data_IF_263031932118
#
_entry.id   IF_263031932118
#
_cell.length_a   1.000
_cell.length_b   1.000
_cell.length_c   1.000
_cell.angle_alpha   90.00
_cell.angle_beta   90.00
_cell.angle_gamma   90.00
#
_symmetry.space_group_name_H-M   'P 1'
#
loop_
_entity.id
_entity.type
_entity.pdbx_description
1 polymer ?
#
# COMPACT_ATOMS: atom_id res chain seq x y z
N UNK A 1 9.28 7.91 27.19
CA UNK A 1 7.83 6.93 27.05
C UNK A 1 7.82 5.74 27.56
N UNK A 2 6.59 5.59 28.33
CA UNK A 2 6.39 3.79 28.64
C UNK A 2 7.18 3.08 28.12
N UNK A 3 7.68 1.87 28.77
CA UNK A 3 7.82 0.56 27.79
C UNK A 3 6.68 -0.07 27.03
N UNK A 4 5.45 -0.08 27.24
CA UNK A 4 4.50 -0.63 27.09
C UNK A 4 4.25 0.14 25.93
N UNK A 5 4.48 1.26 24.91
CA UNK A 5 4.22 1.95 24.10
C UNK A 5 5.20 0.84 22.51
N UNK A 6 6.79 0.58 23.30
CA UNK A 6 7.61 0.43 23.05
C UNK A 6 7.45 -1.35 22.52
N UNK A 7 6.89 -1.47 23.19
CA UNK A 7 6.27 -3.06 23.24
C UNK A 7 5.16 -3.30 22.07
N UNK A 8 4.15 -2.43 22.10
CA UNK A 8 2.84 -2.64 21.62
C UNK A 8 3.72 -2.35 19.79
N UNK A 9 4.80 -1.07 19.41
CA UNK A 9 5.38 -0.63 18.12
C UNK A 9 6.18 -2.37 18.00
N UNK A 10 6.70 -2.90 18.44
CA UNK A 10 7.74 -4.12 18.51
C UNK A 10 6.35 -4.82 17.94
N UNK A 11 5.47 -5.67 18.64
CA UNK A 11 4.36 -6.04 17.91
C UNK A 11 3.57 -5.95 16.74
N UNK A 12 2.98 -4.57 16.33
CA UNK A 12 2.54 -4.04 15.22
C UNK A 12 3.43 -4.06 13.88
N UNK A 13 4.85 -4.05 14.25
CA UNK A 13 6.21 -4.41 13.15
C UNK A 13 5.71 -5.53 13.08
N UNK A 14 5.98 -6.47 13.97
CA UNK A 14 5.86 -8.13 14.27
C UNK A 14 4.54 -8.64 13.20
N UNK A 15 3.54 -7.94 13.56
CA UNK A 15 2.09 -8.34 12.73
C UNK A 15 2.16 -8.10 11.35
N UNK A 16 2.99 -7.33 11.12
CA UNK A 16 3.16 -7.05 9.19
C UNK A 16 3.01 -5.09 9.33
N UNK A 17 3.37 -4.57 10.29
CA UNK A 17 3.56 -2.80 10.05
C UNK A 17 5.09 -2.45 9.79
N UNK A 18 4.80 -1.12 9.21
CA UNK A 18 5.76 -1.06 8.97
C UNK A 18 6.54 0.08 9.97
N UNK A 19 8.08 0.02 10.36
CA UNK A 19 8.50 1.21 11.11
C UNK A 19 9.93 2.50 10.03
N UNK A 20 9.68 3.51 10.21
CA UNK A 20 11.04 4.40 9.71
C UNK A 20 11.22 5.07 10.72
N UNK A 21 12.96 5.07 11.49
CA UNK A 21 13.02 5.37 12.03
C UNK A 21 14.37 6.67 10.83
N UNK A 22 14.46 8.10 11.41
CA UNK A 22 15.36 8.76 10.79
C UNK A 22 15.80 9.26 12.15
N UNK A 23 17.37 9.00 11.97
CA UNK A 23 18.57 8.66 13.52
C UNK A 23 18.79 10.29 13.33
N UNK A 24 18.47 10.99 14.81
CA UNK A 24 19.39 12.26 15.07
C UNK A 24 20.41 11.29 16.22
N UNK A 25 21.36 12.81 16.91
CA UNK A 25 22.41 12.91 17.52
C UNK A 25 21.76 11.67 18.85
N UNK A 26 20.70 11.75 18.93
CA UNK A 26 20.15 11.43 20.30
C UNK A 26 20.03 9.63 20.01
N UNK A 27 20.20 9.39 19.17
CA UNK A 27 20.10 7.43 18.45
C UNK A 27 21.73 7.01 19.05
N UNK A 28 22.19 8.38 19.17
CA UNK A 28 24.21 7.76 19.64
C UNK A 28 24.07 7.46 21.24
N UNK A 29 22.59 8.43 21.77
CA UNK A 29 22.94 8.57 23.26
C UNK A 29 22.53 7.41 24.29
N UNK A 30 22.63 7.97 25.74
CA UNK A 30 22.05 7.05 26.69
C UNK A 30 20.29 6.94 26.79
N UNK A 31 19.77 7.86 26.04
CA UNK A 31 18.25 7.91 25.65
C UNK A 31 17.76 7.24 24.97
N UNK A 32 18.39 6.82 23.77
CA UNK A 32 18.41 6.02 22.70
C UNK A 32 17.30 4.95 22.34
N UNK A 33 16.41 4.76 21.21
CA UNK A 33 15.76 4.30 20.99
C UNK A 33 16.29 2.91 21.02
N UNK A 34 17.35 2.38 20.50
CA UNK A 34 18.21 1.32 20.61
C UNK A 34 18.62 0.50 22.27
N UNK A 35 18.21 1.70 22.94
CA UNK A 35 18.09 0.97 24.16
C UNK A 35 16.55 0.42 24.94
N UNK A 36 15.70 0.79 24.11
CA UNK A 36 14.43 0.14 24.58
C UNK A 36 14.40 -0.99 24.18
N UNK A 37 12.81 -1.65 24.33
CA UNK A 37 12.46 -3.28 23.43
C UNK A 37 12.24 -2.61 21.57
N UNK A 38 12.86 -1.16 20.97
CA UNK A 38 12.77 -1.36 19.93
C UNK A 38 13.68 -1.90 19.34
N UNK A 39 14.90 -2.27 20.03
CA UNK A 39 16.42 -2.84 19.88
C UNK A 39 15.81 -3.83 19.29
N UNK A 40 15.22 -5.05 19.57
CA UNK A 40 14.69 -6.02 18.85
C UNK A 40 14.63 -6.05 17.48
N UNK A 41 14.41 -5.32 16.86
CA UNK A 41 13.54 -5.29 15.47
C UNK A 41 14.59 -4.15 14.78
N UNK A 42 15.51 -3.48 15.16
CA UNK A 42 16.28 -2.72 14.61
C UNK A 42 17.02 -2.63 13.38
N UNK A 43 17.08 -2.42 12.48
CA UNK A 43 18.43 -3.13 11.48
C UNK A 43 19.93 -3.21 11.83
N UNK A 44 19.75 -2.23 12.66
CA UNK A 44 21.44 -1.80 13.27
C UNK A 44 22.00 -1.07 14.66
N UNK A 45 22.74 -1.25 15.50
CA UNK A 45 22.69 -0.93 16.44
C UNK A 45 23.85 0.48 16.71
N UNK A 46 23.45 1.57 17.11
CA UNK A 46 24.33 2.95 17.67
C UNK A 46 25.23 2.42 17.87
N UNK A 47 26.96 2.96 17.56
CA UNK A 47 28.50 2.78 18.57
C UNK A 47 28.43 4.25 19.37
N UNK A 48 27.30 4.79 19.98
CA UNK A 48 27.57 5.61 20.23
C UNK A 48 28.66 7.09 19.70
N UNK A 49 28.82 7.37 19.14
CA UNK A 49 29.58 8.21 17.88
C UNK A 49 28.43 8.92 16.77
N UNK A 50 28.73 9.96 17.37
CA UNK A 50 28.28 10.95 15.70
C UNK A 50 29.11 11.02 15.02
N UNK A 51 29.31 11.39 13.76
CA UNK A 51 30.42 11.75 12.63
C UNK A 51 29.84 13.01 12.12
N UNK A 52 30.52 14.53 12.34
CA UNK A 52 30.23 15.09 12.15
C UNK A 52 30.89 15.66 11.02
N UNK A 53 30.79 15.70 9.89
CA UNK A 53 31.01 16.38 8.27
C UNK A 53 30.77 16.75 7.37
N UNK A 54 30.74 17.36 6.37
CA UNK A 54 30.36 16.71 4.94
C UNK A 54 30.93 15.44 4.52
N UNK A 55 29.90 14.70 4.01
CA UNK A 55 30.00 14.03 3.23
C UNK A 55 28.57 13.26 2.32
N UNK A 56 29.17 12.86 0.83
CA UNK A 56 28.19 12.00 0.14
C UNK A 56 27.12 10.92 0.34
N UNK A 57 26.01 10.99 0.19
CA UNK A 57 25.77 9.46 0.10
C UNK A 57 25.99 8.81 -1.09
N UNK A 58 26.29 7.65 -0.82
CA UNK A 58 26.48 6.52 -1.86
C UNK A 58 25.70 4.84 -1.87
N UNK A 59 25.52 4.41 -2.84
CA UNK A 59 25.27 3.56 -2.91
C UNK A 59 26.04 2.30 -2.80
N UNK A 60 25.57 0.99 -1.78
CA UNK A 60 26.05 0.08 -1.96
C UNK A 60 26.26 -0.91 -2.95
N UNK A 61 26.66 -1.81 -2.65
CA UNK A 61 26.83 -2.83 -4.08
C UNK A 61 25.02 -3.30 -3.99
N UNK A 62 24.42 -3.88 -3.11
CA UNK A 62 23.03 -4.09 -2.29
C UNK A 62 22.19 -2.88 -2.93
N UNK A 63 22.78 -1.73 -2.69
CA UNK A 63 22.01 -0.28 -2.92
C UNK A 63 21.82 0.01 -4.58
N UNK A 64 22.85 -0.65 -5.63
CA UNK A 64 22.43 -0.49 -6.75
C UNK A 64 21.58 -1.56 -7.27
N UNK A 65 21.38 -2.77 -6.90
CA UNK A 65 20.14 -3.99 -6.71
C UNK A 65 19.07 -3.72 -6.26
N UNK A 66 18.81 -3.25 -4.99
CA UNK A 66 17.65 -2.76 -4.50
C UNK A 66 16.94 -2.11 -5.31
N UNK A 67 15.37 -1.86 -5.29
CA UNK A 67 14.24 -1.36 -5.89
C UNK A 67 13.83 -0.34 -5.25
N UNK A 68 14.27 0.37 -4.06
CA UNK A 68 14.00 1.30 -3.48
C UNK A 68 15.83 2.01 -3.87
N UNK A 69 16.77 1.96 -4.08
CA UNK A 69 17.79 2.74 -4.33
C UNK A 69 18.31 2.25 -6.09
N UNK A 70 17.71 1.35 -6.38
CA UNK A 70 18.07 0.87 -7.81
C UNK A 70 18.02 2.72 -8.72
N UNK A 71 18.85 2.95 -9.63
CA UNK A 71 18.58 3.93 -10.58
C UNK A 71 17.90 5.47 -10.15
N UNK A 72 18.47 5.49 -8.95
CA UNK A 72 18.05 7.03 -8.25
C UNK A 72 18.15 7.78 -9.19
N UNK A 73 17.62 9.21 -9.51
CA UNK A 73 17.95 10.19 -10.52
C UNK A 73 19.41 10.52 -9.74
N UNK A 74 20.45 11.09 -10.44
CA UNK A 74 21.84 11.42 -10.20
C UNK A 74 22.64 10.46 -9.79
N UNK A 75 22.42 9.10 -9.57
CA UNK A 75 23.06 7.87 -8.93
C UNK A 75 23.75 7.42 -9.99
N UNK A 76 23.85 7.93 -11.54
CA UNK A 76 25.22 7.55 -12.17
C UNK A 76 26.17 7.99 -12.35
N UNK A 77 26.60 8.86 -11.79
CA UNK A 77 28.34 9.33 -11.00
C UNK A 77 28.68 8.67 -10.09
N UNK A 78 29.90 8.31 -9.76
CA UNK A 78 30.50 7.86 -8.72
C UNK A 78 31.52 8.83 -8.32
N UNK A 79 31.34 9.47 -6.61
CA UNK A 79 30.11 9.59 -6.30
C UNK A 79 29.18 10.18 -6.96
N UNK A 80 28.15 10.22 -6.34
CA UNK A 80 26.47 10.57 -6.98
C UNK A 80 26.73 11.99 -6.95
N UNK A 81 25.84 12.35 -8.01
CA UNK A 81 26.02 13.77 -8.27
C UNK A 81 24.54 14.47 -7.06
N UNK A 82 25.31 14.20 -5.73
CA UNK A 82 23.70 14.60 -4.76
C UNK A 82 24.62 15.66 -3.93
N UNK A 83 24.06 16.44 -3.29
CA UNK A 83 24.27 17.86 -2.20
C UNK A 83 25.10 16.47 -1.14
N UNK A 84 25.62 17.27 -0.27
CA UNK A 84 26.35 16.61 0.90
C UNK A 84 24.91 16.61 2.05
N UNK A 85 25.78 15.57 3.03
CA UNK A 85 24.62 15.35 4.21
C UNK A 85 25.84 16.12 5.08
N UNK A 86 25.82 16.61 6.63
CA UNK A 86 26.96 16.91 7.23
C UNK A 86 26.70 16.42 8.62
N UNK A 87 26.14 14.94 8.82
CA UNK A 87 26.18 14.78 10.11
C UNK A 87 25.61 12.98 9.83
N UNK A 88 26.46 11.84 10.61
CA UNK A 88 25.54 10.43 10.45
C UNK A 88 25.85 10.01 11.88
N UNK A 89 24.92 9.14 11.98
CA UNK A 89 25.37 8.52 13.50
C UNK A 89 25.92 6.85 12.96
N UNK A 90 26.94 6.63 14.27
CA UNK A 90 27.69 5.93 13.53
C UNK A 90 26.98 4.70 13.69
N UNK A 91 26.80 3.45 13.37
CA UNK A 91 26.14 2.48 14.14
C UNK A 91 26.81 0.77 12.99
N UNK A 92 26.36 -0.15 13.89
CA UNK A 92 26.62 -1.76 13.17
C UNK A 92 25.01 -2.31 12.54
N UNK A 93 25.58 -2.57 11.34
CA UNK A 93 24.00 -3.29 10.85
C UNK A 93 24.26 -4.15 11.51
N UNK A 94 22.98 -5.04 11.74
CA UNK A 94 22.66 -6.72 12.42
C UNK A 94 23.02 -7.67 10.99
N UNK A 95 23.71 -8.72 11.75
CA UNK A 95 24.16 -9.74 10.90
C UNK A 95 22.64 -10.29 9.77
N UNK A 96 23.34 -10.19 8.50
CA UNK A 96 22.47 -10.46 7.52
C UNK A 96 21.64 -9.32 7.00
N UNK A 97 21.71 -8.22 7.47
CA UNK A 97 21.29 -6.99 6.90
C UNK A 97 22.07 -6.21 6.34
N UNK A 98 21.95 -5.58 4.71
CA UNK A 98 23.27 -5.32 4.17
C UNK A 98 22.85 -3.58 4.05
N UNK A 99 23.49 -2.35 4.22
CA UNK A 99 22.73 -1.00 4.12
C UNK A 99 22.75 -1.20 2.54
N UNK A 100 21.82 -0.18 2.10
CA UNK A 100 21.45 0.07 0.70
C UNK A 100 22.04 1.26 0.35
N UNK A 101 22.54 2.30 1.30
CA UNK A 101 23.10 3.24 1.21
C UNK A 101 24.16 3.07 2.37
N UNK A 102 25.69 4.42 2.22
CA UNK A 102 26.69 4.79 2.54
C UNK A 102 26.79 5.40 2.49
N UNK A 103 27.71 6.15 4.05
CA UNK A 103 27.83 7.78 3.87
C UNK A 103 29.39 7.87 4.57
N UNK A 104 29.52 9.03 4.87
CA UNK A 104 31.08 9.01 5.58
C UNK A 104 31.50 7.80 6.25
N UNK A 105 33.28 7.77 5.96
CA UNK A 105 33.90 6.74 5.87
C UNK A 105 33.02 5.20 6.02
N UNK A 106 32.26 5.00 4.71
CA UNK A 106 31.37 3.19 4.85
C UNK A 106 30.54 3.41 5.75
N UNK A 107 30.61 4.06 6.80
CA UNK A 107 29.46 3.82 7.14
C UNK A 107 27.91 3.54 6.75
N UNK A 108 26.96 2.45 7.28
CA UNK A 108 25.49 2.37 6.80
C UNK A 108 24.88 3.55 7.14
N UNK A 109 24.63 4.14 5.88
CA UNK A 109 23.17 5.72 6.21
C UNK A 109 22.04 4.94 6.25
N UNK A 110 21.34 3.73 5.20
CA UNK A 110 19.97 3.65 4.95
C UNK A 110 20.11 2.17 5.22
N UNK A 111 19.77 1.58 5.93
CA UNK A 111 19.63 0.20 6.32
C UNK A 111 18.17 0.04 6.33
N UNK A 112 17.82 -1.41 5.62
CA UNK A 112 16.28 -1.90 5.62
C UNK A 112 16.55 -3.34 6.45
N UNK A 113 15.72 -3.71 7.06
CA UNK A 113 15.24 -5.16 7.38
C UNK A 113 13.41 -5.60 7.08
N UNK A 114 13.43 -7.09 7.27
CA UNK A 114 12.13 -7.98 7.86
C UNK A 114 12.04 -8.21 8.52
N UNK A 115 10.37 -8.04 9.77
CA UNK A 115 11.02 -8.29 10.88
C UNK A 115 9.34 -8.71 11.41
N UNK A 116 10.12 -10.50 10.73
CA UNK A 116 8.58 -11.51 10.46
C UNK A 116 7.89 -11.15 9.03
N UNK A 117 6.53 -10.42 9.78
CA UNK A 117 5.57 -10.11 9.08
C UNK A 117 5.95 -8.32 8.37
N UNK A 118 6.61 -7.50 9.02
CA UNK A 118 6.75 -6.50 8.64
C UNK A 118 7.85 -5.68 8.04
N UNK A 119 7.75 -4.63 8.15
CA UNK A 119 9.33 -4.12 7.73
C UNK A 119 9.84 -2.77 8.55
N UNK A 120 11.29 -2.67 8.60
CA UNK A 120 11.74 -1.82 9.28
C UNK A 120 13.02 -0.87 8.60
N UNK A 121 12.97 0.20 8.12
CA UNK A 121 13.98 1.31 8.19
C UNK A 121 14.67 2.52 8.71
N UNK A 122 15.64 1.58 8.82
CA UNK A 122 16.81 2.88 9.72
C UNK A 122 18.01 3.75 8.99
N UNK A 123 17.34 4.93 9.18
CA UNK A 123 18.32 6.06 8.37
C UNK A 123 18.96 6.39 9.34
N UNK A 124 20.14 6.84 9.53
CA UNK A 124 21.38 7.01 10.42
C UNK A 124 21.70 8.68 10.07
N UNK A 125 20.67 9.53 9.23
CA UNK A 125 20.86 10.59 9.44
C UNK A 125 19.60 11.11 9.64
N UNK A 126 19.09 12.20 10.37
CA UNK A 126 17.52 12.84 9.97
C UNK A 126 18.29 14.30 9.03
N UNK A 127 19.15 14.08 7.99
CA UNK A 127 19.24 15.50 7.47
C UNK A 127 18.92 15.04 6.17
N UNK A 128 18.29 14.30 5.62
CA UNK A 128 17.36 14.20 4.41
C UNK A 128 17.22 15.43 3.93
N UNK A 129 16.25 16.17 4.49
CA UNK A 129 16.09 17.63 4.36
C UNK A 129 16.89 18.37 3.69
N UNK A 130 18.13 18.39 3.69
CA UNK A 130 19.07 19.36 3.09
C UNK A 130 19.00 19.15 1.29
N UNK A 131 18.64 17.72 0.74
CA UNK A 131 17.91 17.70 -0.47
C UNK A 131 16.60 18.00 -1.04
N UNK A 132 15.55 18.28 -0.43
CA UNK A 132 14.56 18.98 -0.35
C UNK A 132 14.97 20.54 -0.27
N UNK A 133 15.54 21.01 0.32
CA UNK A 133 16.27 22.24 0.57
C UNK A 133 16.92 22.71 -0.73
N UNK A 134 17.10 21.54 -1.70
CA UNK A 134 18.27 22.05 -3.02
C UNK A 134 20.07 22.41 -2.39
N UNK A 135 19.82 22.08 -1.12
CA UNK A 135 21.69 22.44 -0.64
C UNK A 135 22.71 21.52 -1.15
N UNK A 136 23.70 22.25 -1.90
CA UNK A 136 24.01 21.90 -3.14
C UNK A 136 23.95 20.79 -4.21
N UNK A 137 22.61 21.50 -4.63
CA UNK A 137 21.92 20.90 -5.51
C UNK A 137 21.01 20.02 -5.18
N UNK A 138 20.92 19.20 -4.06
CA UNK A 138 19.68 18.53 -3.56
C UNK A 138 20.13 17.11 -3.75
N UNK A 139 19.03 16.75 -3.87
CA UNK A 139 19.62 14.85 -4.15
C UNK A 139 17.47 14.55 -4.35
N UNK A 140 17.64 13.18 -4.33
CA UNK A 140 16.40 12.49 -5.04
C UNK A 140 15.68 12.22 -3.79
N UNK A 141 15.75 13.61 -2.97
CA UNK A 141 14.67 13.26 -1.33
C UNK A 141 13.61 12.37 -1.90
N UNK A 142 12.23 13.20 -2.89
CA UNK A 142 10.90 12.70 -3.27
C UNK A 142 11.20 11.41 -3.30
N UNK A 143 11.73 11.20 -4.77
CA UNK A 143 11.97 9.90 -5.01
C UNK A 143 12.61 8.52 -4.21
N UNK A 144 13.81 9.08 -3.37
CA UNK A 144 13.77 7.88 -2.37
C UNK A 144 12.78 7.67 -1.13
N UNK A 145 12.48 8.88 -0.67
CA UNK A 145 11.87 8.66 0.26
C UNK A 145 9.82 8.25 0.06
N UNK A 146 9.52 8.09 -1.27
CA UNK A 146 7.87 7.47 -1.78
C UNK A 146 8.54 6.08 -2.39
N UNK A 147 9.76 5.76 -2.58
CA UNK A 147 10.14 4.73 -2.70
C UNK A 147 10.14 3.68 -1.52
N UNK A 148 11.04 4.58 -0.57
CA UNK A 148 11.15 3.91 0.62
C UNK A 148 9.70 3.31 1.28
N UNK A 149 8.20 4.73 1.36
CA UNK A 149 7.11 4.28 1.93
C UNK A 149 6.46 3.57 1.07
N UNK A 150 6.40 2.91 -0.10
CA UNK A 150 5.83 2.30 -1.10
C UNK A 150 6.44 0.51 -0.36
N UNK A 151 7.77 0.84 -0.35
CA UNK A 151 8.48 -0.47 0.37
C UNK A 151 7.78 -1.10 1.41
N UNK A 152 8.09 0.09 2.25
CA UNK A 152 7.61 -0.30 3.91
C UNK A 152 5.94 -0.58 3.57
N UNK A 153 5.07 -0.28 3.07
CA UNK A 153 3.48 -0.81 2.73
C UNK A 153 4.09 -2.19 1.74
N UNK A 154 4.83 -2.60 1.60
CA UNK A 154 4.91 -3.95 1.00
C UNK A 154 4.44 -3.86 -0.74
N UNK A 155 4.31 -2.93 -1.14
CA UNK A 155 4.32 -2.46 -2.65
C UNK A 155 5.14 -3.67 -3.38
N UNK A 156 4.23 -4.55 -4.06
CA UNK A 156 4.38 -5.23 -4.99
C UNK A 156 5.75 -4.73 -6.04
N UNK A 157 5.57 -3.88 -6.36
CA UNK A 157 6.58 -2.99 -7.68
C UNK A 157 7.68 -3.24 -6.70
N UNK A 158 8.14 -2.72 -5.79
CA UNK A 158 9.36 -2.70 -5.07
C UNK A 158 9.52 -4.15 -3.84
N UNK A 159 9.23 -5.12 -4.23
CA UNK A 159 9.97 -6.14 -4.00
C UNK A 159 11.21 -6.37 -4.09
N UNK A 160 12.27 -6.82 -3.21
CA UNK A 160 13.50 -7.35 -3.64
C UNK A 160 13.64 -8.54 -4.50
N UNK A 161 12.92 -9.54 -4.41
CA UNK A 161 12.21 -10.44 -5.48
C UNK A 161 11.15 -10.94 -6.07
N UNK A 162 11.13 -10.81 -7.54
CA UNK A 162 9.61 -9.99 -7.74
C UNK A 162 9.83 -11.11 -9.12
N UNK A 163 8.82 -11.75 -9.89
CA UNK A 163 8.62 -12.39 -11.09
C UNK A 163 7.09 -11.55 -11.67
N UNK A 164 7.24 -10.57 -13.04
CA UNK A 164 6.21 -10.51 -13.67
C UNK A 164 5.90 -10.44 -15.23
N UNK A 165 4.95 -10.60 -15.32
CA UNK A 165 4.54 -11.17 -16.98
C UNK A 165 3.08 -10.30 -17.60
N UNK A 166 3.22 -10.03 -18.42
CA UNK A 166 2.74 -8.54 -18.89
C UNK A 166 2.49 -8.83 -20.86
N UNK A 167 1.12 -8.76 -21.40
CA UNK A 167 1.07 -8.68 -22.98
C UNK A 167 1.63 -7.14 -23.21
N UNK A 168 2.39 -7.51 -24.25
CA UNK A 168 2.51 -5.55 -25.13
C UNK A 168 1.94 -5.80 -26.74
N UNK A 169 1.81 -4.54 -26.90
CA UNK A 169 1.52 -4.42 -28.42
C UNK A 169 -0.08 -5.28 -28.51
N UNK A 170 0.21 -6.38 -29.54
CA UNK A 170 -1.22 -6.91 -29.94
C UNK A 170 -1.85 -7.71 -28.93
N UNK A 171 -1.19 -8.25 -27.86
CA UNK A 171 -1.81 -9.27 -27.02
C UNK A 171 -1.28 -10.70 -27.14
N UNK A 172 -0.72 -10.73 -28.06
CA UNK A 172 0.29 -11.70 -28.29
C UNK A 172 1.64 -12.19 -27.56
N UNK A 173 2.75 -10.18 -27.51
CA UNK A 173 3.99 -10.82 -27.17
C UNK A 173 3.59 -10.60 -25.43
N UNK A 174 4.65 -11.19 -25.30
CA UNK A 174 4.75 -11.28 -23.58
C UNK A 174 6.03 -11.01 -23.26
N UNK A 175 6.04 -9.68 -22.40
CA UNK A 175 6.90 -9.45 -21.43
C UNK A 175 7.36 -9.80 -20.08
N UNK A 176 8.43 -10.59 -19.81
CA UNK A 176 9.03 -10.78 -18.65
C UNK A 176 9.88 -10.17 -17.71
N UNK A 177 9.57 -9.43 -16.60
CA UNK A 177 10.15 -9.32 -16.27
C UNK A 177 10.43 -9.91 -14.66
N UNK A 178 11.92 -9.94 -14.15
CA UNK A 178 12.65 -10.94 -12.88
C UNK A 178 13.43 -9.36 -12.45
N UNK A 179 13.46 -9.12 -11.16
CA UNK A 179 13.60 -8.74 -10.24
C UNK A 179 14.39 -9.40 -8.96
N UNK A 180 15.54 -9.21 -8.63
CA UNK A 180 16.06 -9.88 -7.85
C UNK A 180 17.73 -9.34 -6.64
N UNK A 181 18.01 -9.69 -5.94
CA UNK A 181 19.17 -9.48 -5.43
C UNK A 181 20.53 -9.52 -5.89
N UNK A 182 20.39 -11.11 -6.31
CA UNK A 182 21.35 -11.76 -6.73
C UNK A 182 21.91 -11.05 -8.44
N UNK A 183 23.30 -11.44 -8.55
CA UNK A 183 23.98 -11.10 -9.45
C UNK A 183 23.59 -11.43 -10.92
N UNK A 184 22.78 -12.87 -11.00
CA UNK A 184 22.32 -13.24 -12.07
C UNK A 184 21.03 -13.85 -11.99
N UNK A 185 19.85 -13.52 -12.99
CA UNK A 185 18.63 -14.17 -12.73
C UNK A 185 18.79 -15.76 -13.76
N UNK A 186 18.57 -17.00 -13.19
CA UNK A 186 18.31 -18.36 -13.99
C UNK A 186 17.44 -17.92 -15.05
N UNK A 187 17.29 -18.99 -15.85
CA UNK A 187 15.91 -19.32 -16.73
C UNK A 187 14.79 -19.06 -16.19
N UNK A 188 14.00 -18.68 -17.00
CA UNK A 188 12.21 -18.86 -16.80
C UNK A 188 11.81 -20.15 -17.19
N UNK A 189 10.93 -20.56 -16.88
CA UNK A 189 10.07 -21.79 -17.15
C UNK A 189 8.92 -20.95 -18.01
N UNK A 190 8.16 -21.42 -19.36
CA UNK A 190 6.61 -21.01 -19.29
C UNK A 190 6.25 -22.06 -19.76
N UNK A 191 4.96 -21.97 -19.06
CA UNK A 191 4.32 -23.19 -19.43
C UNK A 191 2.93 -22.92 -20.11
N UNK A 192 2.48 -23.09 -21.40
CA UNK A 192 1.47 -23.23 -22.03
C UNK A 192 -0.01 -23.70 -21.83
N UNK A 193 -1.17 -22.45 -22.44
CA UNK A 193 -2.30 -23.25 -22.19
C UNK A 193 -2.59 -24.69 -22.52
N UNK A 194 -1.53 -25.51 -23.25
CA UNK A 194 -1.17 -26.78 -23.74
C UNK A 194 -0.78 -27.77 -23.20
N UNK A 195 -0.30 -26.90 -21.79
CA UNK A 195 0.78 -27.83 -21.05
C UNK A 195 2.42 -27.72 -21.66
N UNK A 196 2.79 -27.38 -22.69
CA UNK A 196 4.32 -27.24 -23.25
C UNK A 196 4.85 -26.25 -22.70
N UNK A 197 5.49 -27.03 -21.87
CA UNK A 197 6.84 -25.88 -21.28
C UNK A 197 7.80 -25.58 -22.21
N UNK A 198 8.42 -24.46 -22.21
CA UNK A 198 9.64 -23.42 -22.87
C UNK A 198 10.50 -22.87 -21.75
N UNK A 199 11.84 -23.53 -21.62
CA UNK A 199 13.02 -22.27 -21.24
C UNK A 199 13.08 -20.91 -21.81
N UNK A 200 13.38 -19.83 -21.16
CA UNK A 200 14.14 -18.79 -21.71
C UNK A 200 14.81 -18.03 -20.99
N UNK A 201 16.06 -17.61 -21.50
CA UNK A 201 16.99 -16.54 -20.60
C UNK A 201 16.65 -15.60 -20.70
N UNK A 202 17.33 -15.00 -19.95
CA UNK A 202 16.49 -13.33 -19.56
C UNK A 202 17.86 -12.60 -19.86
N UNK A 203 17.52 -11.55 -20.08
CA UNK A 203 18.52 -10.73 -20.46
C UNK A 203 18.51 -9.52 -19.36
N UNK A 204 19.80 -8.73 -18.99
CA UNK A 204 19.97 -7.54 -17.56
C UNK A 204 19.75 -6.64 -18.78
N UNK A 205 18.35 -6.12 -18.45
CA UNK A 205 18.16 -4.37 -18.61
C UNK A 205 18.82 -3.83 -17.46
N UNK A 206 19.05 -4.28 -16.01
CA UNK A 206 19.38 -3.04 -15.26
C UNK A 206 19.81 -3.56 -14.11
N UNK A 207 21.03 -2.89 -13.25
CA UNK A 207 21.23 -3.96 -12.37
C UNK A 207 20.45 -3.81 -11.07
N UNK A 208 19.83 -5.57 -11.05
CA UNK A 208 19.08 -6.17 -10.32
C UNK A 208 17.80 -6.38 -11.00
N UNK A 209 17.39 -6.21 -12.43
CA UNK A 209 16.43 -6.12 -13.23
C UNK A 209 17.10 -6.81 -14.53
N UNK A 210 16.37 -8.05 -14.90
CA UNK A 210 16.43 -8.82 -16.27
C UNK A 210 14.97 -9.17 -16.65
N UNK A 211 15.22 -9.13 -17.91
CA UNK A 211 14.34 -8.91 -18.56
C UNK A 211 14.05 -9.95 -20.25
N UNK A 212 12.91 -10.35 -20.47
CA UNK A 212 12.55 -11.65 -21.85
C UNK A 212 11.46 -11.32 -22.28
N UNK A 213 11.36 -10.94 -23.44
CA UNK A 213 10.62 -10.77 -24.52
C UNK A 213 9.92 -12.08 -25.21
N UNK A 214 8.67 -12.60 -25.32
CA UNK A 214 8.35 -14.12 -26.33
C UNK A 214 7.09 -13.45 -26.72
N UNK A 215 7.09 -14.38 -27.97
CA UNK A 215 5.51 -14.34 -28.82
C UNK A 215 5.21 -15.56 -28.37
N UNK A 216 3.65 -15.91 -27.69
CA UNK A 216 3.18 -16.95 -27.77
C UNK A 216 2.38 -17.48 -28.68
N UNK A 217 2.73 -18.77 -28.80
CA UNK A 217 2.25 -19.63 -29.78
C UNK A 217 0.66 -19.64 -29.94
N UNK A 218 0.18 -19.79 -28.69
CA UNK A 218 -1.59 -20.30 -27.98
C UNK A 218 -1.74 -19.24 -27.78
N UNK A 219 -3.51 -18.61 -28.23
CA UNK A 219 -4.05 -17.48 -26.84
C UNK A 219 -4.31 -18.60 -25.56
N UNK A 220 -4.65 -18.08 -24.55
CA UNK A 220 -4.99 -18.21 -23.14
C UNK A 220 -4.20 -18.06 -22.13
N UNK A 221 -4.13 -18.72 -20.85
CA UNK A 221 -3.15 -18.46 -19.56
C UNK A 221 -2.19 -19.08 -19.62
N UNK A 222 -0.52 -18.46 -19.78
CA UNK A 222 0.51 -18.77 -19.70
C UNK A 222 0.86 -18.49 -18.29
N UNK A 223 1.82 -19.48 -17.86
CA UNK A 223 2.29 -19.68 -16.18
C UNK A 223 3.69 -19.90 -16.05
N UNK A 224 4.44 -18.74 -15.78
CA UNK A 224 5.90 -18.15 -15.81
C UNK A 224 6.28 -18.29 -14.52
N UNK A 225 7.30 -19.24 -14.43
CA UNK A 225 7.95 -20.25 -13.17
C UNK A 225 9.89 -19.43 -13.07
N UNK A 226 10.03 -18.98 -12.28
CA UNK A 226 11.73 -18.92 -11.67
C UNK A 226 11.55 -18.83 -10.36
N UNK A 227 12.50 -20.17 -9.90
CA UNK A 227 12.53 -20.30 -9.10
C UNK A 227 11.11 -20.66 -8.18
N UNK A 228 10.88 -20.30 -6.87
CA UNK A 228 9.78 -20.60 -6.12
C UNK A 228 9.10 -19.58 -6.73
N UNK A 229 9.11 -18.50 -7.18
CA UNK A 229 7.98 -17.18 -7.95
C UNK A 229 7.26 -18.18 -9.08
N UNK A 230 6.34 -17.44 -9.22
CA UNK A 230 5.28 -17.68 -10.17
C UNK A 230 4.53 -16.61 -10.82
N UNK A 231 3.99 -16.45 -11.83
CA UNK A 231 3.14 -15.17 -12.25
C UNK A 231 2.63 -15.80 -13.75
N UNK A 232 1.51 -15.19 -13.55
CA UNK A 232 0.44 -15.28 -14.66
C UNK A 232 -0.07 -14.44 -15.61
N UNK A 233 0.16 -14.41 -17.06
CA UNK A 233 -0.42 -13.83 -18.03
C UNK A 233 -1.21 -14.37 -18.85
N UNK A 234 -2.28 -13.62 -19.20
CA UNK A 234 -3.92 -14.24 -20.24
C UNK A 234 -2.92 -13.51 -21.56
N UNK A 235 -3.20 -14.36 -22.31
CA UNK A 235 -2.75 -13.95 -23.80
C UNK A 235 -3.56 -14.18 -24.65
N UNK A 236 -4.26 -13.51 -25.36
CA UNK A 236 -5.57 -13.14 -25.97
C UNK A 236 -5.43 -11.96 -26.77
N UNK A 237 -6.52 -11.88 -27.57
CA UNK A 237 -6.98 -10.81 -28.55
C UNK A 237 -7.01 -9.30 -27.69
N UNK A 238 -6.24 -7.90 -28.43
CA UNK A 238 -6.30 -6.74 -27.65
C UNK A 238 -7.47 -6.08 -27.66
N UNK A 239 -8.47 -6.64 -28.15
CA UNK A 239 -9.65 -6.32 -27.79
C UNK A 239 -10.67 -8.00 -27.72
N UNK A 240 -10.90 -8.17 -26.11
CA UNK A 240 -11.83 -8.83 -25.88
C UNK A 240 -13.57 -8.89 -25.83
N UNK A 241 -14.00 -10.01 -26.13
CA UNK A 241 -15.45 -9.31 -26.53
C UNK A 241 -16.02 -8.33 -25.90
N UNK A 242 -15.46 -8.60 -24.41
CA UNK A 242 -16.04 -7.38 -23.75
C UNK A 242 -15.86 -6.09 -23.96
N UNK A 243 -15.56 -5.80 -24.47
CA UNK A 243 -14.67 -4.31 -25.20
C UNK A 243 -15.34 -4.14 -26.42
N UNK A 244 -16.14 -5.49 -26.97
CA UNK A 244 -16.72 -4.79 -28.11
C UNK A 244 -18.15 -4.45 -28.77
N UNK A 245 -19.06 -4.55 -27.44
CA UNK A 245 -20.45 -3.83 -26.75
C UNK A 245 -20.21 -3.35 -25.65
N UNK A 246 -19.30 -1.87 -26.08
CA UNK A 246 -18.81 -0.70 -25.03
C UNK A 246 -20.40 0.17 -25.17
N UNK A 247 -21.37 -0.20 -25.83
CA UNK A 247 -22.68 0.43 -25.94
C UNK A 247 -23.61 0.13 -25.05
N UNK A 248 -24.35 0.49 -24.04
CA UNK A 248 -25.39 0.20 -23.26
C UNK A 248 -26.67 -0.56 -24.76
N UNK A 249 -27.19 -1.34 -24.52
CA UNK A 249 -28.40 -1.58 -25.30
C UNK A 249 -29.35 -2.20 -24.53
N UNK A 250 -30.68 -1.68 -24.38
CA UNK A 250 -31.73 -2.08 -23.78
C UNK A 250 -32.06 -3.06 -24.27
N UNK A 251 -32.45 -3.61 -26.01
CA UNK A 251 -33.28 -4.18 -26.21
C UNK A 251 -33.24 -5.75 -26.24
N UNK A 252 -31.62 -5.60 -25.32
CA UNK A 252 -31.05 -7.44 -24.70
C UNK A 252 -32.17 -7.75 -23.51
N UNK A 253 -32.09 -6.48 -22.59
CA UNK A 253 -33.04 -6.39 -21.65
C UNK A 253 -34.41 -6.77 -21.48
N UNK A 254 -34.95 -5.83 -22.31
CA UNK A 254 -36.38 -5.71 -22.88
C UNK A 254 -37.59 -6.90 -22.71
N UNK A 255 -36.88 -7.71 -23.55
CA UNK A 255 -37.86 -9.50 -22.98
C UNK A 255 -37.75 -9.43 -21.83
N UNK A 256 -36.92 -9.46 -20.79
CA UNK A 256 -36.61 -10.25 -19.38
C UNK A 256 -37.68 -9.04 -18.82
N UNK A 257 -37.14 -7.67 -18.76
CA UNK A 257 -37.89 -6.73 -18.59
C UNK A 257 -39.67 -6.77 -18.14
N UNK A 258 -40.12 -6.85 -19.10
CA UNK A 258 -41.33 -6.85 -19.85
C UNK A 258 -42.17 -8.13 -19.26
N UNK A 259 -41.31 -9.40 -19.81
CA UNK A 259 -41.93 -10.50 -19.29
C UNK A 259 -42.13 -10.66 -17.44
N UNK A 260 -40.94 -9.92 -16.99
CA UNK A 260 -41.43 -9.83 -15.09
C UNK A 260 -42.34 -8.42 -15.40
N UNK A 261 -42.63 -7.69 -15.94
CA UNK A 261 -43.77 -6.84 -16.05
C UNK A 261 -42.67 -5.35 -15.09
N UNK A 262 -41.74 -5.34 -15.71
CA UNK A 262 -40.86 -4.44 -15.84
C UNK A 262 -40.54 -3.47 -16.68
N UNK A 263 -39.62 -2.54 -16.53
CA UNK A 263 -39.22 -1.67 -17.77
C UNK A 263 -37.63 -1.43 -18.25
N UNK A 264 -37.11 -1.05 -19.05
CA UNK A 264 -35.37 -1.22 -19.28
C UNK A 264 -35.13 0.50 -19.72
N UNK A 265 -34.58 1.28 -19.22
CA UNK A 265 -34.42 2.50 -19.63
C UNK A 265 -32.99 3.30 -19.28
N UNK A 266 -32.63 3.75 -20.65
CA UNK A 266 -31.24 4.37 -20.58
C UNK A 266 -31.11 5.94 -19.71
N UNK A 267 -30.40 5.45 -18.54
CA UNK A 267 -30.35 7.13 -17.88
C UNK A 267 -29.47 8.33 -18.36
N UNK A 268 -28.85 7.81 -18.92
CA UNK A 268 -27.75 8.65 -20.02
C UNK A 268 -28.66 9.26 -21.04
N UNK A 269 -28.91 10.76 -21.15
CA UNK A 269 -29.60 11.32 -22.12
C UNK A 269 -28.59 11.87 -23.00
N UNK A 270 -29.23 11.96 -24.28
CA UNK A 270 -28.70 12.37 -25.62
C UNK A 270 -27.72 13.86 -25.34
N UNK A 271 -27.16 14.36 -24.64
CA UNK A 271 -27.13 15.59 -24.09
C UNK A 271 -25.65 15.16 -23.40
N UNK A 272 -25.20 14.35 -22.90
CA UNK A 272 -24.19 13.79 -21.90
C UNK A 272 -24.76 14.32 -20.38
N UNK A 273 -26.24 14.75 -20.40
CA UNK A 273 -26.56 14.40 -19.11
C UNK A 273 -27.27 13.15 -18.45
N UNK A 274 -27.43 12.95 -17.13
CA UNK A 274 -28.40 11.61 -16.50
C UNK A 274 -29.62 12.41 -15.84
N UNK A 275 -30.68 11.41 -17.11
CA UNK A 275 -32.26 11.59 -16.92
C UNK A 275 -32.57 10.51 -15.52
N UNK A 276 -32.67 10.93 -14.58
CA UNK A 276 -33.88 9.69 -14.10
C UNK A 276 -34.71 9.76 -13.54
N UNK A 277 -35.58 8.82 -14.27
CA UNK A 277 -36.86 8.70 -14.32
C UNK A 277 -37.34 8.65 -12.76
N UNK A 278 -38.40 9.29 -12.72
CA UNK A 278 -39.95 9.35 -11.72
C UNK A 278 -39.64 8.25 -10.69
N UNK A 279 -39.30 7.66 -9.64
CA UNK A 279 -38.89 6.97 -8.61
C UNK A 279 -40.80 6.18 -7.90
N UNK A 280 -41.75 5.60 -8.29
CA UNK A 280 -42.75 4.74 -7.28
C UNK A 280 -42.75 3.97 -6.51
N UNK A 281 -43.56 3.93 -5.66
CA UNK A 281 -43.77 2.70 -5.12
C UNK A 281 -45.10 2.70 -5.64
N UNK A 282 -45.19 1.08 -5.89
CA UNK A 282 -46.28 0.63 -6.63
C UNK A 282 -46.60 -0.87 -6.21
N UNK A 283 -47.83 -0.98 -5.63
CA UNK A 283 -48.30 -2.78 -5.31
C UNK A 283 -48.84 -3.43 -6.38
N UNK A 284 -49.10 -2.03 -7.64
CA UNK A 284 -50.09 -3.16 -8.77
C UNK A 284 -48.73 -3.54 -9.85
N UNK A 285 -49.77 -3.96 -10.78
CA UNK A 285 -48.96 -5.51 -12.17
C UNK A 285 -47.74 -4.66 -12.45
N UNK A 286 -47.85 -2.98 -13.20
CA UNK A 286 -47.23 -2.69 -14.17
C UNK A 286 -45.93 -1.79 -13.05
N UNK A 287 -44.62 -2.09 -13.48
CA UNK A 287 -43.69 -1.53 -12.66
C UNK A 287 -43.16 -0.63 -13.41
N UNK A 288 -43.56 -0.13 -14.83
CA UNK A 288 -42.90 1.57 -14.94
C UNK A 288 -43.98 1.84 -16.66
N UNK A 289 -43.47 2.94 -16.32
CA UNK A 289 -44.65 4.15 -17.48
C UNK A 289 -43.03 4.50 -18.45
N UNK A 290 -43.75 5.83 -19.21
CA UNK A 290 -42.62 6.67 -20.15
C UNK A 290 -41.87 7.05 -19.52
N UNK A 291 -42.21 7.94 -18.28
CA UNK A 291 -41.36 8.42 -17.35
C UNK A 291 -40.91 8.15 -16.11
N UNK A 292 -41.57 7.24 -15.64
CA UNK A 292 -41.17 6.52 -14.35
C UNK A 292 -40.74 4.77 -14.23
N UNK A 293 -40.12 4.88 -12.94
CA UNK A 293 -39.88 3.76 -12.72
C UNK A 293 -40.24 2.72 -11.53
N UNK A 294 -41.74 1.49 -11.52
CA UNK A 294 -42.02 1.21 -10.12
C UNK A 294 -41.05 0.13 -9.41
N UNK A 295 -41.48 0.65 -8.25
CA UNK A 295 -40.81 -0.50 -6.98
C UNK A 295 -41.53 -1.16 -6.53
N UNK A 296 -42.36 -2.72 -6.31
CA UNK A 296 -42.41 -2.98 -4.90
C UNK A 296 -41.99 -3.10 -3.93
N UNK A 297 -42.69 -3.07 -3.13
CA UNK A 297 -42.59 -2.88 -1.85
C UNK A 297 -41.81 -4.15 -1.03
N UNK A 298 -41.29 -4.27 -0.60
CA UNK A 298 -40.68 -5.64 -0.06
C UNK A 298 -39.97 -5.31 1.78
N UNK A 299 -41.00 -6.78 2.13
CA UNK A 299 -40.44 -6.70 3.62
C UNK A 299 -39.30 -7.11 3.85
N UNK A 300 -38.27 -7.20 2.94
CA UNK A 300 -36.80 -7.41 3.56
C UNK A 300 -36.19 -6.36 3.73
N UNK A 301 -35.61 -6.23 4.55
CA UNK A 301 -34.63 -4.87 5.10
C UNK A 301 -33.03 -5.66 5.46
N UNK A 302 -31.89 -4.75 4.85
CA UNK A 302 -30.72 -5.36 4.98
C UNK A 302 -30.48 -3.45 6.11
N UNK A 303 -30.05 -4.32 7.04
CA UNK A 303 -29.40 -3.01 8.24
C UNK A 303 -27.89 -2.62 7.60
N UNK A 304 -27.90 -1.37 7.19
CA UNK A 304 -27.07 -0.87 6.67
C UNK A 304 -25.76 -0.35 7.80
N UNK A 305 -26.49 0.04 8.52
CA UNK A 305 -25.40 0.74 9.52
C UNK A 305 -26.67 0.88 11.15
N UNK A 306 -26.24 0.86 12.39
CA UNK A 306 -26.88 0.88 13.54
C UNK A 306 -26.32 2.68 14.01
N UNK A 307 -27.15 3.25 14.14
CA UNK A 307 -26.83 4.56 15.17
C UNK A 307 -27.06 4.20 16.32
N UNK A 308 -26.49 4.63 17.39
CA UNK A 308 -26.92 4.01 18.94
C UNK A 308 -27.12 5.62 19.12
N UNK A 309 -28.30 6.43 19.58
CA UNK A 309 -28.83 7.27 20.71
C UNK A 309 -28.48 7.13 21.88
N UNK A 310 -27.50 7.63 22.47
CA UNK A 310 -27.64 7.74 23.36
C UNK A 310 -28.78 8.19 24.61
N UNK A 311 -29.82 7.40 25.30
CA UNK A 311 -30.84 7.92 25.78
C UNK A 311 -30.61 8.53 27.05
N UNK A 312 -30.49 9.78 27.54
CA UNK A 312 -30.75 10.38 29.15
C UNK A 312 -29.32 10.75 29.28
N UNK A 313 -28.45 11.66 28.05
CA UNK A 313 -27.05 12.36 28.25
C UNK A 313 -27.49 13.80 27.57
N UNK A 314 -27.78 14.57 28.55
CA UNK A 314 -27.95 15.76 28.39
C UNK A 314 -28.43 16.36 29.50
N UNK A 315 -28.05 17.96 29.95
CA UNK A 315 -28.28 18.69 30.73
C UNK A 315 -30.22 18.35 31.50
N UNK A 316 -30.93 18.02 30.33
CA UNK A 316 -32.50 17.52 31.01
C UNK A 316 -32.78 16.54 31.95
N UNK A 317 -31.70 15.28 31.48
CA UNK A 317 -31.87 13.97 32.16
C UNK A 317 -31.40 14.40 33.82
N UNK A 318 -30.00 15.12 33.44
CA UNK A 318 -29.70 15.67 34.91
C UNK A 318 -30.37 16.54 35.74
N UNK A 319 -31.16 17.13 35.27
CA UNK A 319 -32.05 17.88 35.65
C UNK A 319 -33.15 17.47 36.07
N UNK A 320 -33.84 16.21 35.59
CA UNK A 320 -35.16 15.18 35.67
C UNK A 320 -34.07 14.39 37.10
N UNK A 321 -33.27 14.11 37.07
CA UNK A 321 -32.63 12.80 38.06
C UNK A 321 -32.13 13.92 39.17
N UNK A 322 -31.99 14.99 39.41
CA UNK A 322 -31.54 15.75 40.49
C UNK A 322 -33.14 16.17 40.87
N UNK A 323 -34.46 16.73 40.21
CA UNK A 323 -35.49 16.94 40.56
C UNK A 323 -36.15 15.56 41.34
N UNK A 324 -35.55 13.85 40.79
CA UNK A 324 -36.59 13.21 41.69
C UNK A 324 -35.76 13.10 42.67
N UNK A 325 -34.28 13.31 42.98
CA UNK A 325 -33.67 13.51 44.27
C UNK A 325 -34.20 13.93 45.23
N UNK A 326 -34.03 15.49 44.54
CA UNK A 326 -34.97 16.91 45.65
C UNK A 326 -36.63 16.08 45.90
N UNK A 327 -37.45 15.40 45.02
CA UNK A 327 -38.74 15.17 45.49
C UNK A 327 -38.42 14.32 46.29
N UNK A 328 -37.37 12.65 46.16
CA UNK A 328 -37.49 11.46 47.37
C UNK A 328 -37.13 12.67 48.73
N UNK A 329 -36.31 13.58 48.91
CA UNK A 329 -36.04 14.01 49.97
C UNK A 329 -36.94 15.11 50.80
N UNK A 330 -37.55 16.10 49.89
CA UNK A 330 -38.76 16.54 50.26
C UNK A 330 -39.74 15.69 50.79
N UNK A 331 -40.11 14.10 50.04
CA UNK A 331 -41.39 13.60 50.89
C UNK A 331 -40.70 12.67 52.26
N UNK A 332 -39.38 12.41 52.34
CA UNK A 332 -39.20 11.82 53.33
C UNK A 332 -38.69 12.72 54.51
N UNK A 333 -38.49 14.08 54.30
CA UNK A 333 -38.08 15.08 55.13
C UNK A 333 -40.16 15.45 55.51
N UNK A 334 -41.00 15.43 54.95
CA UNK A 334 -42.33 15.82 55.52
C UNK A 334 -42.77 13.99 56.38
N UNK A 335 -42.60 13.03 56.03
CA UNK A 335 -42.79 11.55 56.59
C UNK A 335 -42.20 12.05 58.40
N UNK A 336 -40.94 12.34 58.46
CA UNK A 336 -40.28 12.55 59.08
C UNK A 336 -40.79 13.85 60.33
N UNK A 337 -41.59 14.81 60.56
CA UNK A 337 -42.76 15.70 60.55
C UNK A 337 -44.07 15.10 61.42
N UNK A 338 -43.92 13.86 60.40
CA UNK A 338 -45.58 13.30 60.98
C UNK A 338 -45.68 12.22 61.89
N UNK A 339 -44.41 11.92 62.28
CA UNK A 339 -44.07 10.68 63.52
C UNK A 339 -43.39 11.92 64.68
#
# INVERSE_FOLDING_TARGET
LPQAYFDNIVRYVREGGALLIAAGPEFAGPASLARTRLASILPGDPSAKVVEQPFKANLTETGHRHPVTRALPGSEANPPAWGDWLRIVSAQTRPGVQPILSGANGLPLLALSREDKGRVALMLSDQAWLWARGYQQGGPYLDLLRRLAHWLMKEPALEEEALRAQTTGRGREVRIERQTMAEEAGPVTITGPTGKERSLDLSKAETGLFTATFEAESLGLHTIRSGNLVAFVSVGPANPRELADVFSDTERLKGVAEGSGGTVRRVAGSGGGIEVPRLQITRGGRLGGADWIGFRPSDSATIRGVEVYPLGIGLWALAALAAAVLAMWLVEGRRGRAA
#
